data_IF_157700458274
#
_entry.id   IF_157700458274
#
_cell.length_a   1.000
_cell.length_b   1.000
_cell.length_c   1.000
_cell.angle_alpha   90.00
_cell.angle_beta   90.00
_cell.angle_gamma   90.00
#
_symmetry.space_group_name_H-M   'P 1'
#
loop_
_entity.id
_entity.type
_entity.pdbx_description
1 polymer ?
#
# COMPACT_ATOMS: atom_id res chain seq x y z
N UNK A 1 25.59 11.40 -2.30
CA UNK A 1 25.01 10.09 -2.88
C UNK A 1 23.55 10.48 -3.37
N UNK A 2 23.10 10.23 -4.74
CA UNK A 2 22.08 10.50 -4.94
C UNK A 2 20.92 8.99 -4.97
N UNK A 3 20.12 9.41 -3.96
CA UNK A 3 18.77 8.15 -4.04
C UNK A 3 17.65 8.13 -5.08
N UNK A 4 17.33 9.52 -6.03
CA UNK A 4 16.80 9.74 -6.74
C UNK A 4 16.40 8.71 -7.84
N UNK A 5 17.05 7.65 -7.96
CA UNK A 5 16.46 6.79 -9.01
C UNK A 5 15.57 5.48 -7.76
N UNK A 6 15.73 5.32 -6.55
CA UNK A 6 14.86 4.78 -5.40
C UNK A 6 14.01 5.32 -4.59
N UNK A 7 14.19 6.63 -5.01
CA UNK A 7 13.12 7.01 -3.75
C UNK A 7 11.55 6.91 -4.40
N UNK A 8 10.54 7.01 -3.42
CA UNK A 8 9.25 7.09 -3.66
C UNK A 8 8.93 7.92 -4.31
N UNK A 9 7.76 8.09 -5.45
CA UNK A 9 7.04 8.73 -6.29
C UNK A 9 6.63 10.01 -5.53
N UNK A 10 6.60 11.32 -6.06
CA UNK A 10 6.05 12.33 -5.08
C UNK A 10 4.63 11.98 -5.71
N UNK A 11 3.62 13.12 -5.15
CA UNK A 11 2.40 12.82 -5.24
C UNK A 11 1.69 13.20 -6.97
N UNK A 12 2.91 14.39 -7.45
CA UNK A 12 2.39 15.04 -9.04
C UNK A 12 3.11 14.18 -9.99
N UNK A 13 3.96 12.85 -9.41
CA UNK A 13 4.02 12.08 -10.53
C UNK A 13 3.46 11.04 -10.84
N UNK A 14 2.32 11.07 -9.64
CA UNK A 14 1.00 9.46 -9.67
C UNK A 14 0.61 9.29 -10.92
N UNK A 15 0.04 10.65 -11.87
CA UNK A 15 -0.90 10.46 -12.41
C UNK A 15 -0.10 9.86 -13.83
N UNK A 16 0.98 9.96 -14.83
CA UNK A 16 1.86 9.67 -15.29
C UNK A 16 2.18 7.86 -15.16
N UNK A 17 2.68 7.73 -13.35
CA UNK A 17 2.99 6.57 -12.80
C UNK A 17 1.51 5.42 -13.52
N UNK A 18 0.49 6.03 -12.68
CA UNK A 18 -0.82 4.95 -13.01
C UNK A 18 -1.07 4.95 -14.17
N UNK A 19 -0.89 5.44 -15.46
CA UNK A 19 -0.90 5.60 -16.46
C UNK A 19 -0.11 4.67 -17.01
N UNK A 20 1.37 4.70 -16.91
CA UNK A 20 1.94 3.89 -17.37
C UNK A 20 2.24 2.07 -16.82
N UNK A 21 1.43 2.15 -15.69
CA UNK A 21 0.80 0.69 -14.61
C UNK A 21 -0.41 0.42 -15.59
N UNK A 22 -1.11 1.20 -15.42
CA UNK A 22 -2.52 0.84 -15.94
C UNK A 22 -2.20 0.21 -17.74
N UNK A 23 -1.56 0.26 -18.40
CA UNK A 23 -0.97 -0.01 -19.61
C UNK A 23 -0.59 -1.07 -19.68
N UNK A 24 0.45 -1.53 -18.70
CA UNK A 24 1.16 -2.58 -18.52
C UNK A 24 0.14 -3.72 -18.21
N UNK A 25 0.51 -5.10 -19.86
CA UNK A 25 -0.02 -6.23 -19.04
C UNK A 25 0.03 -6.97 -17.79
N UNK A 26 1.53 -6.94 -17.39
CA UNK A 26 1.96 -7.74 -16.96
C UNK A 26 1.05 -7.19 -15.08
N UNK A 27 0.95 -5.92 -15.30
CA UNK A 27 0.17 -5.30 -14.17
C UNK A 27 -1.16 -5.69 -14.14
N UNK A 28 -1.59 -5.50 -15.13
CA UNK A 28 -2.98 -5.89 -15.53
C UNK A 28 -3.53 -7.52 -15.06
N UNK A 29 -2.83 -7.89 -15.32
CA UNK A 29 -2.77 -9.43 -15.16
C UNK A 29 -2.76 -9.93 -13.60
N UNK A 30 -1.65 -9.42 -12.90
CA UNK A 30 -1.72 -9.12 -11.54
C UNK A 30 -2.60 -8.54 -10.48
N UNK A 31 -3.37 -7.72 -10.70
CA UNK A 31 -4.08 -6.80 -10.17
C UNK A 31 -5.54 -7.60 -10.55
N UNK A 32 -5.72 -8.42 -11.70
CA UNK A 32 -7.07 -9.15 -11.84
C UNK A 32 -6.92 -10.71 -11.23
N UNK A 33 -5.92 -11.15 -10.95
CA UNK A 33 -5.64 -11.73 -9.83
C UNK A 33 -5.61 -11.54 -8.26
N UNK A 34 -5.46 -10.63 -8.13
CA UNK A 34 -5.53 -10.22 -6.62
C UNK A 34 -6.83 -9.66 -6.17
N UNK A 35 -7.53 -9.57 -7.41
CA UNK A 35 -9.02 -8.98 -7.24
C UNK A 35 -9.84 -9.58 -7.61
N UNK A 36 -10.09 -11.10 -7.28
CA UNK A 36 -10.98 -11.57 -8.40
C UNK A 36 -12.12 -11.17 -8.80
N UNK A 37 -12.92 -10.94 -9.99
CA UNK A 37 -14.12 -10.36 -10.28
C UNK A 37 -14.69 -9.01 -9.86
N UNK A 38 -13.44 -7.81 -9.96
CA UNK A 38 -13.18 -7.00 -10.26
C UNK A 38 -13.17 -6.78 -11.51
N UNK A 39 -13.47 -5.91 -12.30
CA UNK A 39 -12.75 -5.48 -13.89
C UNK A 39 -11.94 -4.71 -13.56
N UNK A 40 -10.79 -5.08 -14.24
CA UNK A 40 -9.60 -4.09 -14.27
C UNK A 40 -9.40 -2.80 -14.84
N UNK A 41 -10.91 -2.02 -15.69
CA UNK A 41 -11.56 -0.78 -16.00
C UNK A 41 -12.00 -0.10 -14.34
N UNK A 42 -12.62 -0.98 -13.50
CA UNK A 42 -13.11 -0.23 -12.20
C UNK A 42 -11.62 0.16 -11.24
N UNK A 43 -10.71 -0.68 -11.08
CA UNK A 43 -9.42 -0.75 -10.60
C UNK A 43 -8.77 0.77 -11.67
N UNK A 44 -8.43 0.35 -12.42
CA UNK A 44 -7.80 1.19 -13.11
C UNK A 44 -8.62 2.67 -12.83
N UNK A 45 -10.09 3.26 -12.38
CA UNK A 45 -10.85 4.27 -12.52
C UNK A 45 -10.58 4.75 -11.20
N UNK A 46 -10.09 4.00 -9.97
CA UNK A 46 -9.45 4.31 -8.23
C UNK A 46 -8.35 4.66 -8.60
N UNK A 47 -7.46 3.95 -9.24
CA UNK A 47 -5.71 4.53 -9.76
C UNK A 47 -5.99 5.86 -10.12
N UNK A 48 -6.61 6.39 -10.87
CA UNK A 48 -7.00 7.62 -11.68
C UNK A 48 -7.18 8.45 -10.67
N UNK A 49 -8.43 8.43 -9.80
CA UNK A 49 -9.24 9.03 -8.69
C UNK A 49 -8.54 9.30 -7.48
N UNK A 50 -7.26 8.38 -7.55
CA UNK A 50 -6.25 8.78 -6.65
C UNK A 50 -5.17 9.98 -6.78
N UNK A 51 -4.85 10.82 -6.03
CA UNK A 51 -4.40 12.10 -6.34
C UNK A 51 -3.02 12.46 -5.35
N UNK A 52 -3.28 11.14 -4.10
CA UNK A 52 -1.81 11.38 -3.39
C UNK A 52 -1.48 9.60 -3.14
N UNK A 53 -0.30 9.39 -2.92
CA UNK A 53 -0.04 7.97 -2.13
C UNK A 53 -0.85 7.64 -1.26
N UNK A 54 -1.42 8.51 -0.48
CA UNK A 54 -2.45 7.80 0.90
C UNK A 54 -3.60 7.57 0.26
N UNK A 55 -4.19 8.40 -0.29
CA UNK A 55 -5.51 8.36 -1.34
C UNK A 55 -5.44 6.92 -2.05
N UNK A 56 -4.49 6.76 -2.74
CA UNK A 56 -4.21 5.25 -3.22
C UNK A 56 -4.22 4.21 -2.19
N UNK A 57 -3.51 3.68 -1.30
CA UNK A 57 -3.17 3.71 -0.72
C UNK A 57 -4.63 3.07 0.13
N UNK A 58 -5.34 4.33 0.81
CA UNK A 58 -6.84 3.79 1.21
C UNK A 58 -7.82 3.21 0.51
N UNK A 59 -7.92 3.72 -0.93
CA UNK A 59 -8.93 3.68 -1.98
C UNK A 59 -8.68 2.51 -2.25
N UNK A 60 -7.69 1.92 -2.34
CA UNK A 60 -6.98 0.27 -3.11
C UNK A 60 -6.60 -0.65 -2.40
N UNK A 61 -5.24 -0.15 -1.54
CA UNK A 61 -4.79 -1.12 -0.75
C UNK A 61 -5.39 -1.89 0.27
N UNK A 62 -6.05 -0.85 0.89
CA UNK A 62 -6.68 -1.21 2.17
C UNK A 62 -7.74 -2.26 2.14
N UNK A 63 -8.86 -1.66 0.71
CA UNK A 63 -9.64 -3.18 0.51
C UNK A 63 -9.38 -4.18 0.35
N UNK A 64 -7.99 -4.23 -0.43
CA UNK A 64 -7.49 -6.01 -0.67
C UNK A 64 -6.73 -6.67 0.30
N UNK A 65 -5.88 -5.56 1.32
CA UNK A 65 -5.14 -6.32 2.42
C UNK A 65 -6.40 -6.86 3.92
N UNK A 66 -7.46 -5.45 4.06
CA UNK A 66 -8.28 -6.03 4.68
C UNK A 66 -9.28 -7.36 4.68
N UNK A 67 -9.95 -7.58 3.62
CA UNK A 67 -10.23 -8.87 3.28
C UNK A 67 -9.44 -9.85 2.88
N UNK A 68 -7.74 -9.70 2.66
CA UNK A 68 -7.20 -11.20 3.02
C UNK A 68 -7.27 -11.34 4.47
N UNK A 69 -7.17 -10.09 5.25
CA UNK A 69 -6.80 -10.56 6.76
C UNK A 69 -8.26 -11.32 7.22
N UNK A 70 -9.22 -10.74 6.76
CA UNK A 70 -10.30 -11.43 7.23
C UNK A 70 -10.87 -12.55 6.86
N UNK A 71 -10.08 -13.00 5.71
CA UNK A 71 -10.68 -14.53 4.92
C UNK A 71 -9.42 -15.58 5.29
N UNK A 72 -8.29 -15.07 5.76
CA UNK A 72 -7.31 -15.86 5.74
C UNK A 72 -6.69 -15.99 7.64
N UNK A 73 -7.25 -15.10 8.45
CA UNK A 73 -6.77 -15.19 9.96
C UNK A 73 -8.49 -14.92 10.42
N UNK A 74 -7.75 -15.38 11.86
CA UNK A 74 -8.70 -14.78 13.22
C UNK A 74 -9.01 -13.70 13.34
N UNK A 75 -7.96 -12.83 12.23
CA UNK A 75 -8.63 -11.25 12.81
C UNK A 75 -7.10 -10.46 13.22
N UNK A 76 -6.69 -9.26 12.95
CA UNK A 76 -6.01 -8.67 13.68
C UNK A 76 -6.06 -7.79 14.46
N UNK A 77 -5.26 -8.04 15.85
CA UNK A 77 -5.69 -7.31 16.91
C UNK A 77 -4.22 -6.49 16.91
N UNK A 78 -4.59 -5.12 17.73
CA UNK A 78 -3.79 -4.63 18.42
C UNK A 78 -3.44 -3.99 20.20
N UNK A 79 -2.97 -4.87 20.63
CA UNK A 79 -2.61 -4.84 22.09
C UNK A 79 -1.86 -3.39 22.20
N UNK A 80 -1.97 -2.95 23.68
CA UNK A 80 -1.02 -1.86 24.25
C UNK A 80 -0.75 -0.68 22.95
N UNK A 81 -2.18 0.22 22.88
CA UNK A 81 -1.97 1.30 21.90
C UNK A 81 -1.37 2.52 22.80
N UNK A 82 0.17 2.80 22.84
CA UNK A 82 0.18 4.01 22.94
C UNK A 82 -0.71 4.95 22.31
N UNK A 83 -0.76 6.22 22.62
CA UNK A 83 -1.88 6.99 21.73
C UNK A 83 -1.11 7.61 20.88
N UNK A 84 -1.60 7.47 19.26
CA UNK A 84 -0.13 7.91 18.95
C UNK A 84 -0.88 9.06 18.74
N UNK A 85 0.52 10.09 18.69
CA UNK A 85 0.01 11.54 18.18
C UNK A 85 0.05 11.55 16.84
N UNK A 86 -0.83 12.39 15.92
CA UNK A 86 -0.98 12.25 14.92
C UNK A 86 -0.34 13.69 14.23
N UNK A 87 0.54 14.02 15.07
CA UNK A 87 1.53 15.62 15.04
C UNK A 87 2.58 14.84 14.78
N UNK A 88 3.06 13.61 15.15
CA UNK A 88 4.47 13.34 15.62
C UNK A 88 4.95 11.99 14.34
N UNK A 89 6.00 12.44 14.18
CA UNK A 89 6.70 11.41 13.19
C UNK A 89 7.18 10.03 14.25
N UNK A 90 7.10 9.18 13.88
CA UNK A 90 7.37 7.60 14.24
C UNK A 90 7.73 7.17 13.01
N UNK A 91 8.75 6.11 13.66
CA UNK A 91 9.88 4.70 13.10
C UNK A 91 8.92 3.38 14.03
N UNK A 92 8.29 2.51 13.21
CA UNK A 92 7.84 1.02 13.06
C UNK A 92 8.66 0.16 12.97
N UNK A 93 9.34 -0.72 14.05
CA UNK A 93 10.07 -1.76 13.69
C UNK A 93 9.03 -2.93 14.12
N UNK A 94 9.40 -3.69 13.39
CA UNK A 94 8.67 -5.25 13.25
C UNK A 94 8.96 -6.62 13.18
N UNK A 95 8.87 -7.93 13.54
CA UNK A 95 9.69 -8.55 13.10
C UNK A 95 9.31 -8.72 11.44
N UNK A 96 10.33 -9.04 10.29
CA UNK A 96 10.14 -9.48 9.08
C UNK A 96 9.51 -10.89 8.92
N UNK A 97 8.81 -11.16 8.45
CA UNK A 97 8.04 -12.55 8.24
C UNK A 97 7.57 -12.65 6.45
N UNK A 98 7.19 -11.73 6.41
CA UNK A 98 6.24 -11.48 5.14
C UNK A 98 6.84 -10.03 4.40
N UNK A 99 7.37 -10.22 3.26
CA UNK A 99 7.84 -8.70 2.32
C UNK A 99 6.66 -7.85 2.38
N UNK A 100 5.44 -8.12 2.17
CA UNK A 100 4.11 -7.19 1.61
C UNK A 100 2.95 -7.20 3.35
N UNK A 101 2.93 -8.64 3.60
CA UNK A 101 1.90 -8.45 4.63
C UNK A 101 1.67 -7.65 5.76
N UNK A 102 3.52 -8.01 6.30
CA UNK A 102 3.92 -7.18 7.76
C UNK A 102 3.49 -5.58 7.48
N UNK A 103 3.99 -5.08 6.75
CA UNK A 103 3.89 -3.42 6.69
C UNK A 103 2.24 -3.21 6.00
N UNK A 104 1.65 -4.16 5.45
CA UNK A 104 0.55 -3.96 5.17
C UNK A 104 -0.16 -3.75 6.09
N UNK A 105 -0.23 -5.01 6.84
CA UNK A 105 -1.49 -5.30 8.27
C UNK A 105 -1.17 -4.22 9.14
N UNK A 106 0.17 -3.52 9.21
CA UNK A 106 0.59 -2.72 9.75
C UNK A 106 -0.15 -1.48 9.60
N UNK A 107 -0.13 -0.84 8.13
CA UNK A 107 -0.83 0.25 7.34
C UNK A 107 -2.14 0.18 7.45
N UNK A 108 -2.97 -1.33 7.30
CA UNK A 108 -4.61 -1.01 7.73
C UNK A 108 -5.10 -1.24 8.92
N UNK A 109 -3.94 -1.38 10.25
CA UNK A 109 -4.08 -0.68 11.45
C UNK A 109 -3.93 0.45 11.54
N UNK A 110 -3.62 1.30 11.03
CA UNK A 110 -2.82 2.66 11.28
C UNK A 110 -3.88 3.67 10.89
N UNK A 111 -4.76 2.95 9.80
CA UNK A 111 -5.74 3.54 8.83
C UNK A 111 -7.08 3.20 9.16
N UNK A 112 -7.40 2.48 10.25
CA UNK A 112 -8.74 2.02 11.80
C UNK A 112 -8.61 3.08 12.36
N UNK A 113 -7.49 3.15 12.66
CA UNK A 113 -7.07 4.45 13.92
C UNK A 113 -7.23 5.77 13.66
N UNK A 114 -7.50 6.09 12.60
CA UNK A 114 -7.37 7.43 11.54
C UNK A 114 -5.69 7.83 11.55
N UNK A 115 -4.94 7.40 11.61
CA UNK A 115 -3.15 7.42 11.45
C UNK A 115 -3.25 7.32 9.98
N UNK A 116 -1.92 8.32 9.43
CA UNK A 116 -1.48 7.98 8.26
C UNK A 116 -0.75 6.48 8.16
N UNK A 117 -1.09 6.00 6.55
CA UNK A 117 -0.34 4.80 6.42
C UNK A 117 1.34 4.93 6.59
N UNK A 118 2.76 3.91 6.47
CA UNK A 118 3.67 4.14 7.25
C UNK A 118 4.46 3.70 5.10
N UNK A 119 5.73 4.77 5.11
CA UNK A 119 6.19 4.69 4.52
C UNK A 119 7.39 3.13 4.87
N UNK A 120 7.33 2.89 3.58
CA UNK A 120 8.11 0.92 3.97
C UNK A 120 9.79 1.39 2.98
N UNK A 121 10.73 0.59 4.25
CA UNK A 121 12.20 0.53 3.77
C UNK A 121 12.26 -1.23 3.26
N UNK A 122 12.80 -0.58 1.97
CA UNK A 122 12.72 -1.94 1.16
C UNK A 122 13.86 -1.98 0.85
N UNK A 123 14.53 -3.39 0.51
CA UNK A 123 15.89 -3.71 -0.50
C UNK A 123 16.07 -3.01 -1.40
N UNK A 124 16.93 -2.45 -2.15
CA UNK A 124 16.95 -2.06 -3.73
C UNK A 124 16.97 -2.91 -4.37
N UNK A 125 17.14 -4.43 -4.28
CA UNK A 125 17.96 -6.10 -4.66
C UNK A 125 16.18 -6.22 -5.05
N UNK A 126 15.13 -5.46 -4.30
CA UNK A 126 13.27 -5.77 -4.92
C UNK A 126 13.11 -5.03 -5.79
N UNK A 127 14.00 -4.17 -6.36
CA UNK A 127 13.49 -3.17 -7.38
C UNK A 127 13.91 -3.42 -8.71
N UNK A 128 14.31 -5.25 -9.39
CA UNK A 128 14.56 -5.89 -10.23
C UNK A 128 13.61 -5.44 -11.10
N UNK A 129 13.67 -4.80 -12.13
CA UNK A 129 12.37 -5.30 -13.19
C UNK A 129 12.92 -5.14 -14.46
#
# INVERSE_FOLDING_TARGET
>A
MEFEEIRPYHDEELPQVFEELIADPAFQQVACAVMPGVPFEAIAQKMRASKTKQEFQENLCYGILHKLAKDTTDGLILESMAVLNKQSAYTYVSNHRDIILDSGFLSVLLVEQGLDTVEIAIGDNLLIY
#
